data_IF_086311818782
#
_entry.id   IF_086311818782
#
_cell.length_a   1.000
_cell.length_b   1.000
_cell.length_c   1.000
_cell.angle_alpha   90.00
_cell.angle_beta   90.00
_cell.angle_gamma   90.00
#
_symmetry.space_group_name_H-M   'P 1'
#
loop_
_entity.id
_entity.type
_entity.pdbx_description
1 polymer ?
#
# COMPACT_ATOMS: atom_id res chain seq x y z
N UNK A 1 13.40 -14.93 31.02
CA UNK A 1 13.08 -16.19 30.29
C UNK A 1 12.26 -15.79 28.74
N UNK A 2 12.17 -15.98 27.73
CA UNK A 2 10.91 -15.68 26.84
C UNK A 2 9.79 -15.91 27.56
N UNK A 3 8.76 -15.31 26.85
CA UNK A 3 7.30 -15.37 27.38
C UNK A 3 6.62 -17.02 26.77
N UNK A 4 5.71 -17.89 27.04
CA UNK A 4 5.08 -18.58 26.65
C UNK A 4 4.27 -18.29 25.36
N UNK A 5 4.33 -18.92 24.83
CA UNK A 5 3.14 -18.56 23.11
C UNK A 5 1.62 -17.92 23.43
N UNK A 6 1.51 -19.21 24.42
CA UNK A 6 0.09 -19.05 24.51
C UNK A 6 -0.04 -18.27 25.60
N UNK A 7 0.58 -17.39 26.42
CA UNK A 7 0.27 -16.57 27.13
C UNK A 7 0.88 -15.20 26.57
N UNK A 8 1.08 -15.23 25.68
CA UNK A 8 1.48 -13.80 24.85
C UNK A 8 0.15 -13.40 23.90
N UNK A 9 -0.62 -14.82 22.88
CA UNK A 9 -1.35 -15.12 22.65
C UNK A 9 -2.78 -14.15 23.23
N UNK A 10 -2.80 -15.01 24.70
CA UNK A 10 -3.78 -14.93 25.43
C UNK A 10 -4.32 -13.47 25.83
N UNK A 11 -2.94 -12.65 26.40
CA UNK A 11 -2.60 -11.36 26.51
C UNK A 11 -3.28 -10.25 25.68
N UNK A 12 -2.66 -10.49 24.41
CA UNK A 12 -3.12 -9.60 22.99
C UNK A 12 -4.85 -10.01 22.38
N UNK A 13 -5.39 -11.13 22.80
CA UNK A 13 -6.77 -11.19 22.58
C UNK A 13 -7.29 -10.50 23.74
N UNK A 14 -7.05 -10.67 25.21
CA UNK A 14 -8.06 -9.92 25.88
C UNK A 14 -7.30 -8.32 26.41
N UNK A 15 -6.64 -7.65 24.84
CA UNK A 15 -6.95 -6.33 24.79
C UNK A 15 -5.22 -5.73 25.61
N UNK A 16 -4.43 -6.59 25.97
CA UNK A 16 -2.96 -6.42 27.11
C UNK A 16 -1.86 -5.94 25.48
N UNK A 17 -1.24 -5.03 25.40
CA UNK A 17 -0.62 -4.83 24.54
C UNK A 17 0.61 -5.73 25.20
N UNK A 18 1.33 -6.26 23.46
CA UNK A 18 2.17 -7.09 23.56
C UNK A 18 3.71 -6.15 23.55
N UNK A 19 5.04 -6.83 24.01
CA UNK A 19 5.78 -6.18 24.02
C UNK A 19 6.67 -6.91 22.34
N UNK A 20 7.75 -5.30 21.91
CA UNK A 20 8.85 -5.98 20.52
C UNK A 20 9.48 -7.72 20.89
N UNK A 21 9.75 -7.66 22.56
CA UNK A 21 10.24 -9.27 22.19
C UNK A 21 9.20 -10.23 22.10
N UNK A 22 7.91 -10.20 22.91
CA UNK A 22 6.59 -10.65 22.59
C UNK A 22 6.39 -10.97 20.62
N UNK A 23 6.74 -10.01 19.97
CA UNK A 23 6.31 -9.97 18.89
C UNK A 23 7.76 -11.09 18.08
N UNK A 24 8.41 -10.40 18.32
CA UNK A 24 9.93 -11.34 17.86
C UNK A 24 9.59 -13.03 18.08
N UNK A 25 9.10 -13.27 19.04
CA UNK A 25 8.69 -14.49 19.50
C UNK A 25 7.51 -15.42 18.72
N UNK A 26 6.11 -14.39 18.56
CA UNK A 26 5.31 -14.68 17.49
C UNK A 26 6.19 -15.41 15.83
N UNK A 27 6.67 -14.11 15.46
CA UNK A 27 7.07 -14.48 14.40
C UNK A 27 8.12 -15.21 13.83
N UNK A 28 8.86 -16.31 15.01
CA UNK A 28 9.89 -17.05 14.89
C UNK A 28 8.43 -18.53 15.49
N UNK A 29 7.79 -18.41 15.38
CA UNK A 29 6.40 -19.46 15.71
C UNK A 29 6.56 -20.15 14.71
N UNK A 30 6.36 -21.62 15.10
CA UNK A 30 5.75 -22.85 13.76
C UNK A 30 4.55 -22.55 13.94
N UNK A 31 4.07 -22.63 15.09
CA UNK A 31 2.13 -22.27 15.41
C UNK A 31 1.70 -21.32 14.63
N UNK A 32 1.56 -20.93 13.41
CA UNK A 32 1.30 -20.36 12.40
C UNK A 32 -0.67 -19.91 12.78
N UNK A 33 -1.31 -21.35 12.84
CA UNK A 33 -2.72 -21.52 13.11
C UNK A 33 -2.78 -20.99 14.58
N UNK A 34 -2.53 -20.89 15.53
CA UNK A 34 -2.45 -20.53 16.38
C UNK A 34 -2.55 -18.89 16.94
N UNK A 35 -1.36 -18.18 16.24
CA UNK A 35 -1.24 -16.89 16.27
C UNK A 35 -2.55 -16.13 15.43
N UNK A 36 -2.96 -16.89 14.45
CA UNK A 36 -3.62 -16.37 12.93
C UNK A 36 -5.29 -16.40 13.89
N UNK A 37 -5.62 -17.46 14.48
CA UNK A 37 -7.08 -17.59 15.09
C UNK A 37 -6.93 -16.48 16.13
N UNK A 38 -6.00 -16.06 17.24
CA UNK A 38 -5.56 -14.92 18.08
C UNK A 38 -5.20 -13.26 17.35
N UNK A 39 -5.39 -13.70 15.75
CA UNK A 39 -4.97 -12.31 15.75
C UNK A 39 -6.82 -12.26 14.98
N UNK A 40 -7.76 -13.25 14.69
CA UNK A 40 -8.90 -13.27 14.18
C UNK A 40 -9.86 -12.71 15.51
N UNK A 41 -9.05 -13.35 16.36
CA UNK A 41 -9.96 -13.14 17.62
C UNK A 41 -10.01 -11.48 17.93
N UNK A 42 -9.02 -10.83 18.15
CA UNK A 42 -8.92 -9.60 18.12
C UNK A 42 -9.19 -8.59 17.00
N UNK A 43 -9.25 -9.00 15.75
CA UNK A 43 -10.06 -8.20 14.75
C UNK A 43 -11.54 -8.12 14.83
N UNK A 44 -12.05 -9.85 15.24
CA UNK A 44 -13.59 -9.48 15.31
C UNK A 44 -14.07 -8.75 16.55
N UNK A 45 -13.17 -8.58 17.86
CA UNK A 45 -13.34 -7.55 18.45
C UNK A 45 -12.93 -5.94 18.04
N UNK A 46 -12.60 -5.60 17.38
CA UNK A 46 -12.27 -4.38 17.04
C UNK A 46 -13.38 -4.18 16.07
N UNK A 47 -13.74 -5.07 15.10
CA UNK A 47 -14.64 -5.15 13.92
C UNK A 47 -15.53 -6.49 14.22
N UNK A 48 -16.79 -5.91 14.85
CA UNK A 48 -17.73 -7.24 15.51
C UNK A 48 -19.17 -6.85 14.15
N UNK A 49 -18.85 -6.16 13.48
CA UNK A 49 -19.96 -6.20 12.11
C UNK A 49 -20.13 -7.64 11.07
N UNK A 50 -20.69 -7.64 10.72
CA UNK A 50 -20.73 -8.87 10.09
C UNK A 50 -20.44 -8.56 8.51
N UNK A 51 -19.15 -7.64 8.67
CA UNK A 51 -18.87 -7.24 6.43
C UNK A 51 -17.28 -7.15 7.00
N UNK A 52 -16.70 -7.29 5.42
CA UNK A 52 -14.86 -7.04 5.24
C UNK A 52 -15.28 -5.73 4.31
N UNK A 53 -14.41 -4.95 4.87
CA UNK A 53 -14.35 -3.88 3.52
C UNK A 53 -13.28 -4.06 2.78
N UNK A 54 -13.66 -3.31 0.72
CA UNK A 54 -12.89 -2.96 0.03
C UNK A 54 -13.06 -1.59 -0.12
N UNK A 55 -11.94 -1.26 -1.54
CA UNK A 55 -12.44 0.41 -2.20
C UNK A 55 -11.96 0.00 -3.47
N UNK A 56 -12.54 0.91 -4.06
CA UNK A 56 -12.20 1.11 -5.44
C UNK A 56 -11.40 2.00 -5.88
N UNK A 57 -10.05 2.06 -6.28
CA UNK A 57 -8.89 2.92 -6.57
C UNK A 57 -8.18 3.24 -7.74
N UNK A 58 -7.59 4.03 -8.15
CA UNK A 58 -6.35 3.60 -9.47
C UNK A 58 -5.21 4.13 -9.13
N UNK A 59 -4.31 3.26 -8.95
CA UNK A 59 -2.71 3.72 -8.59
C UNK A 59 -2.09 4.72 -9.99
N UNK A 60 -2.26 5.70 -9.60
CA UNK A 60 -1.43 6.44 -11.03
C UNK A 60 -0.24 6.91 -10.84
N UNK A 61 1.02 6.65 -11.60
CA UNK A 61 2.36 6.84 -11.23
C UNK A 61 2.76 7.91 -12.36
N UNK A 62 2.57 9.40 -12.14
CA UNK A 62 2.74 10.63 -12.43
C UNK A 62 4.39 10.54 -13.68
N UNK A 63 5.28 10.25 -12.71
CA UNK A 63 6.40 9.95 -13.25
C UNK A 63 7.11 8.95 -13.14
N UNK A 64 8.29 7.86 -14.05
CA UNK A 64 8.73 7.05 -13.20
C UNK A 64 10.37 7.47 -12.99
N UNK A 65 10.36 9.35 -13.34
CA UNK A 65 12.13 9.53 -13.25
C UNK A 65 12.32 9.97 -12.11
N UNK A 66 13.79 9.46 -11.10
CA UNK A 66 13.80 9.33 -10.20
C UNK A 66 15.47 9.45 -9.98
N UNK A 67 15.38 10.34 -8.73
CA UNK A 67 17.02 10.52 -8.68
C UNK A 67 17.00 9.91 -7.17
N UNK A 68 16.60 8.97 -6.39
CA UNK A 68 16.51 7.95 -5.91
C UNK A 68 16.92 6.40 -6.20
N UNK A 69 18.19 5.74 -5.88
CA UNK A 69 18.43 4.23 -6.60
C UNK A 69 17.92 3.29 -5.33
N UNK A 70 17.11 2.97 -5.23
CA UNK A 70 16.08 2.17 -4.65
C UNK A 70 16.41 0.69 -5.47
N UNK A 71 17.36 -0.55 -4.59
CA UNK A 71 17.95 -1.66 -5.41
C UNK A 71 16.43 -2.35 -4.74
N UNK A 72 15.35 -2.58 -5.04
CA UNK A 72 14.20 -3.32 -4.25
C UNK A 72 13.33 -2.92 -5.90
N UNK A 73 13.40 -1.63 -6.39
CA UNK A 73 12.81 -1.13 -7.22
C UNK A 73 12.72 -1.03 -8.51
N UNK A 74 11.86 -2.21 -9.25
CA UNK A 74 11.81 -2.42 -10.58
C UNK A 74 11.22 -1.25 -11.61
N UNK A 75 10.18 -0.31 -11.38
CA UNK A 75 9.47 0.92 -11.37
C UNK A 75 10.55 2.16 -12.18
N UNK A 76 11.64 2.12 -11.42
CA UNK A 76 12.43 3.42 -11.48
C UNK A 76 12.72 3.93 -12.72
N UNK A 77 13.28 5.25 -13.28
CA UNK A 77 14.03 4.96 -14.16
C UNK A 77 15.21 6.35 -13.90
N UNK A 78 16.45 6.32 -14.19
CA UNK A 78 17.22 7.81 -13.59
C UNK A 78 17.05 8.65 -14.55
N UNK A 79 17.35 9.42 -14.28
CA UNK A 79 17.18 10.88 -15.35
C UNK A 79 17.82 10.86 -16.24
N UNK A 80 17.10 11.23 -17.35
CA UNK A 80 17.90 11.09 -18.70
C UNK A 80 17.56 9.73 -19.63
N UNK A 81 16.93 8.92 -18.83
CA UNK A 81 17.01 7.60 -19.01
C UNK A 81 15.44 7.54 -20.45
N UNK A 82 15.85 6.71 -21.57
CA UNK A 82 14.83 7.20 -22.72
C UNK A 82 13.19 6.48 -22.55
N UNK A 83 13.43 5.78 -21.37
CA UNK A 83 12.07 5.09 -20.56
C UNK A 83 11.39 6.17 -19.71
N UNK A 84 12.02 7.36 -19.61
CA UNK A 84 11.64 8.05 -18.33
C UNK A 84 10.59 9.08 -19.03
N UNK A 85 9.16 9.44 -18.16
CA UNK A 85 7.91 9.97 -18.56
C UNK A 85 7.71 10.73 -17.40
N UNK A 86 7.25 11.95 -17.66
CA UNK A 86 5.74 12.26 -17.08
C UNK A 86 4.90 12.07 -17.79
N UNK A 87 3.88 11.91 -16.81
CA UNK A 87 2.23 12.03 -17.81
C UNK A 87 1.64 13.49 -18.14
N UNK A 88 1.29 13.25 -19.38
CA UNK A 88 0.97 14.40 -19.42
C UNK A 88 -0.83 14.48 -18.63
N UNK A 89 -1.02 15.54 -18.47
CA UNK A 89 -2.09 16.17 -17.45
C UNK A 89 -3.38 15.74 -18.08
N UNK A 90 -3.88 15.51 -19.10
CA UNK A 90 -4.85 15.14 -19.72
C UNK A 90 -5.05 13.27 -20.05
N UNK A 91 -3.95 13.22 -20.33
CA UNK A 91 -3.80 11.68 -19.83
C UNK A 91 -4.23 11.39 -18.69
N UNK A 92 -3.59 11.58 -17.48
CA UNK A 92 -3.80 11.69 -16.21
C UNK A 92 -5.69 11.60 -15.68
N UNK A 93 -5.57 12.70 -16.28
CA UNK A 93 -7.40 13.37 -15.88
C UNK A 93 -8.37 11.97 -16.64
N UNK A 94 -8.09 11.96 -17.82
CA UNK A 94 -8.87 10.51 -18.25
C UNK A 94 -9.04 9.31 -18.00
N UNK A 95 -7.74 8.89 -17.02
CA UNK A 95 -7.37 7.94 -15.89
C UNK A 95 -8.43 7.98 -15.02
N UNK A 96 -8.60 9.14 -14.27
CA UNK A 96 -9.40 9.64 -13.38
C UNK A 96 -10.78 9.21 -13.70
N UNK A 97 -11.05 9.73 -14.88
CA UNK A 97 -12.69 9.92 -15.66
C UNK A 97 -12.71 8.32 -15.46
N UNK A 98 -12.45 7.48 -15.92
CA UNK A 98 -12.39 5.78 -16.11
C UNK A 98 -12.37 5.36 -14.82
N UNK A 99 -11.75 5.81 -13.89
CA UNK A 99 -12.02 5.31 -12.37
C UNK A 99 -13.02 5.53 -11.80
N UNK A 100 -13.39 6.77 -12.30
CA UNK A 100 -15.14 7.17 -11.57
C UNK A 100 -16.22 6.69 -12.32
N UNK A 101 -16.04 6.33 -13.26
CA UNK A 101 -16.94 5.47 -14.20
C UNK A 101 -17.30 4.03 -13.41
N UNK A 102 -16.51 3.56 -13.21
CA UNK A 102 -16.47 2.89 -12.24
C UNK A 102 -16.71 2.52 -10.84
N UNK A 103 -17.34 3.52 -10.43
CA UNK A 103 -17.63 3.81 -9.20
C UNK A 103 -16.77 4.44 -8.23
N UNK A 104 -15.40 4.54 -8.30
CA UNK A 104 -14.16 4.86 -7.60
C UNK A 104 -14.55 6.09 -7.30
N UNK A 105 -13.74 6.44 -5.42
CA UNK A 105 -13.68 7.45 -5.23
C UNK A 105 -12.05 8.25 -4.73
N UNK A 106 -11.48 7.52 -5.32
CA UNK A 106 -9.85 7.74 -4.74
C UNK A 106 -8.55 7.35 -5.81
N UNK A 107 -8.01 7.71 -5.96
CA UNK A 107 -6.75 7.47 -6.56
C UNK A 107 -5.62 7.85 -5.50
N UNK A 108 -4.32 6.38 -5.64
CA UNK A 108 -3.09 6.72 -5.54
C UNK A 108 -2.27 7.39 -6.10
N UNK A 109 -1.44 8.11 -5.91
CA UNK A 109 -0.68 9.16 -6.77
C UNK A 109 0.47 9.12 -6.29
N UNK A 110 1.13 8.59 -7.11
CA UNK A 110 2.77 8.04 -6.73
C UNK A 110 3.83 8.42 -7.77
N UNK A 111 4.93 9.12 -7.83
CA UNK A 111 5.85 8.98 -8.57
C UNK A 111 7.51 8.77 -8.27
N UNK A 112 7.95 9.07 -8.93
CA UNK A 112 9.26 9.16 -8.40
C UNK A 112 10.09 10.66 -8.03
N UNK A 113 11.38 10.52 -7.85
CA UNK A 113 11.69 11.79 -7.22
C UNK A 113 12.20 12.62 -8.00
N UNK A 114 11.45 13.48 -9.03
CA UNK A 114 11.82 13.42 -10.73
C UNK A 114 12.63 15.26 -10.00
N UNK A 115 13.67 15.17 -10.60
CA UNK A 115 15.04 16.28 -10.31
C UNK A 115 14.72 17.61 -10.70
N UNK A 116 13.96 18.16 -11.84
CA UNK A 116 13.51 19.02 -12.62
C UNK A 116 11.96 19.86 -12.67
N UNK A 117 11.22 19.13 -12.06
CA UNK A 117 9.81 19.07 -11.91
C UNK A 117 9.75 20.55 -11.06
N UNK A 118 9.12 21.73 -10.69
CA UNK A 118 9.14 22.72 -9.76
C UNK A 118 7.95 22.08 -8.90
N UNK A 119 7.48 23.10 -7.49
CA UNK A 119 7.07 22.22 -7.12
C UNK A 119 5.45 23.14 -7.18
N UNK A 120 5.48 24.07 -8.07
CA UNK A 120 4.26 24.61 -8.61
C UNK A 120 3.57 23.24 -9.47
N UNK A 121 4.36 22.81 -10.00
CA UNK A 121 3.48 22.10 -10.88
C UNK A 121 3.40 20.63 -10.47
N UNK A 122 3.30 20.11 -8.92
CA UNK A 122 2.75 19.20 -8.20
C UNK A 122 1.36 20.07 -7.72
N UNK A 123 1.57 21.20 -7.36
CA UNK A 123 0.08 21.97 -6.83
C UNK A 123 -0.57 22.19 -7.76
N UNK A 124 -0.36 22.63 -9.02
CA UNK A 124 -1.46 22.77 -10.56
C UNK A 124 -1.71 21.43 -10.67
N UNK A 125 -1.44 20.49 -10.67
CA UNK A 125 -1.88 18.84 -11.19
C UNK A 125 -2.59 18.67 -9.89
N UNK A 126 -2.70 18.78 -8.53
CA UNK A 126 -3.99 18.40 -7.77
C UNK A 126 -4.97 19.35 -7.91
N UNK A 127 -4.48 20.69 -8.05
CA UNK A 127 -5.69 21.60 -8.42
C UNK A 127 -6.62 20.96 -9.88
N UNK A 128 -5.87 21.15 -10.45
CA UNK A 128 -6.58 20.63 -11.73
C UNK A 128 -7.19 19.25 -11.69
N UNK A 129 -6.90 18.08 -10.53
CA UNK A 129 -7.84 16.95 -10.28
C UNK A 129 -8.73 17.43 -9.64
N UNK A 130 -8.67 18.43 -8.51
CA UNK A 130 -9.55 19.21 -7.65
C UNK A 130 -10.74 19.99 -8.50
N UNK A 131 -10.44 20.73 -9.76
CA UNK A 131 -11.46 21.21 -10.17
C UNK A 131 -11.84 20.42 -11.50
N UNK A 132 -12.08 18.96 -11.96
CA UNK A 132 -12.55 18.69 -12.82
C UNK A 132 -13.53 17.25 -12.32
N UNK A 133 -12.14 17.14 -10.47
CA UNK A 133 -13.34 15.98 -10.07
C UNK A 133 -13.23 16.05 -8.16
N UNK A 134 -14.26 17.33 -7.81
CA UNK A 134 -13.91 17.48 -6.70
C UNK A 134 -14.51 16.63 -5.57
N UNK A 135 -14.98 15.41 -5.83
CA UNK A 135 -15.55 14.22 -4.97
C UNK A 135 -14.15 13.42 -4.70
N UNK A 136 -13.44 13.31 -5.84
CA UNK A 136 -11.98 12.30 -5.50
C UNK A 136 -10.99 12.51 -4.57
N UNK A 137 -10.87 11.81 -3.98
CA UNK A 137 -10.06 11.78 -2.53
C UNK A 137 -8.36 11.46 -3.22
N UNK A 138 -7.76 12.70 -3.22
CA UNK A 138 -6.45 12.33 -3.85
C UNK A 138 -5.28 11.75 -2.67
N UNK A 139 -5.10 10.52 -2.31
CA UNK A 139 -4.36 9.56 -1.27
C UNK A 139 -2.96 9.43 -2.37
N UNK A 140 -2.23 10.46 -2.03
CA UNK A 140 -1.16 11.24 -3.05
C UNK A 140 0.31 11.08 -2.26
N UNK A 141 1.46 11.34 -2.52
CA UNK A 141 2.53 11.80 -2.52
C UNK A 141 3.01 10.86 -1.21
N UNK A 142 3.90 10.28 -1.41
CA UNK A 142 4.58 9.27 -0.52
C UNK A 142 5.66 10.75 0.25
N UNK A 143 6.31 9.60 2.15
CA UNK A 143 7.07 10.82 2.44
C UNK A 143 8.11 11.30 1.97
N UNK A 144 8.78 9.75 1.31
CA UNK A 144 10.15 10.80 0.73
C UNK A 144 9.48 11.90 -0.49
N UNK A 145 8.67 11.69 -1.48
CA UNK A 145 8.42 12.80 -2.44
C UNK A 145 7.96 13.96 -1.54
N UNK A 146 7.26 14.16 -0.75
CA UNK A 146 7.31 15.35 0.16
C UNK A 146 8.62 16.08 0.76
N UNK A 147 9.49 15.00 1.32
CA UNK A 147 10.79 15.27 1.50
C UNK A 147 11.33 16.21 0.30
N UNK A 148 11.23 15.55 -0.88
CA UNK A 148 11.87 15.96 -2.37
C UNK A 148 11.33 17.39 -2.65
N UNK A 149 10.39 17.43 -2.61
CA UNK A 149 9.26 19.03 -2.29
C UNK A 149 10.01 19.99 -1.48
N UNK A 150 10.73 19.64 -0.42
CA UNK A 150 11.08 20.54 0.94
C UNK A 150 12.52 21.00 0.26
N UNK A 151 12.83 20.14 -0.96
CA UNK A 151 14.56 20.42 -1.10
C UNK A 151 14.27 21.44 -2.18
N UNK A 152 13.21 21.10 -3.62
CA UNK A 152 13.05 21.67 -4.49
C UNK A 152 12.58 22.94 -4.31
N UNK A 153 11.45 23.09 -3.17
CA UNK A 153 11.23 24.41 -3.31
C UNK A 153 11.75 25.47 -2.32
N UNK A 154 12.67 24.79 -1.57
CA UNK A 154 13.49 25.27 -0.26
C UNK A 154 12.45 25.78 0.76
N UNK A 155 11.42 25.31 1.30
CA UNK A 155 10.68 25.99 2.35
C UNK A 155 10.68 24.46 3.06
N UNK A 156 9.88 25.00 4.77
CA UNK A 156 10.02 24.04 5.63
C UNK A 156 9.16 23.21 5.66
N UNK A 157 9.10 21.61 5.51
CA UNK A 157 7.95 20.67 5.49
C UNK A 157 6.76 20.80 5.76
N UNK A 158 6.58 21.44 7.11
CA UNK A 158 5.16 22.62 6.96
C UNK A 158 4.05 22.75 6.76
N UNK A 159 5.48 24.20 5.51
CA UNK A 159 4.75 25.18 4.83
C UNK A 159 4.34 24.42 3.51
N UNK A 160 5.08 23.23 3.19
CA UNK A 160 5.00 22.49 2.15
C UNK A 160 3.79 21.28 2.26
N UNK A 161 3.73 20.91 2.95
CA UNK A 161 2.45 20.29 3.33
C UNK A 161 0.81 20.95 3.41
N UNK A 162 0.93 22.44 4.26
CA UNK A 162 0.28 23.26 3.89
C UNK A 162 -0.50 23.97 2.72
N UNK A 163 0.59 23.65 1.50
CA UNK A 163 0.35 24.15 0.25
C UNK A 163 -0.30 23.05 -0.21
N UNK A 164 0.33 21.68 -0.22
CA UNK A 164 -0.56 20.70 -1.04
C UNK A 164 -1.53 20.29 -0.21
N UNK A 165 -2.05 20.77 0.74
CA UNK A 165 -3.57 20.27 1.59
C UNK A 165 -4.71 21.42 1.02
N UNK A 166 -4.14 22.66 0.34
CA UNK A 166 -4.77 23.91 0.16
C UNK A 166 -5.31 24.01 -1.19
N UNK A 167 -4.08 22.91 -1.96
CA UNK A 167 -4.26 22.38 -3.48
C UNK A 167 -5.07 21.10 -3.57
N UNK A 168 -5.32 20.50 -2.67
CA UNK A 168 -5.90 19.57 -2.68
C UNK A 168 -5.89 17.99 -2.77
N UNK A 169 -4.76 18.04 -2.18
CA UNK A 169 -4.08 16.84 -1.63
C UNK A 169 -5.04 16.36 0.33
N UNK A 170 -5.33 14.91 -0.21
CA UNK A 170 -6.40 14.44 0.65
C UNK A 170 -6.03 13.71 1.88
N UNK A 171 -5.08 12.56 1.53
CA UNK A 171 -4.46 12.31 2.54
C UNK A 171 -3.07 12.00 2.21
N UNK A 172 -1.94 10.61 2.92
CA UNK A 172 -0.59 10.20 2.33
C UNK A 172 -0.74 9.11 2.86
N UNK A 173 -0.01 8.01 1.98
CA UNK A 173 -0.27 6.57 1.62
C UNK A 173 1.36 6.83 2.59
N UNK A 174 1.29 5.45 3.01
CA UNK A 174 2.41 5.17 3.57
C UNK A 174 3.81 4.40 2.63
N UNK A 175 3.35 4.96 1.65
CA UNK A 175 4.92 4.55 0.47
C UNK A 175 6.29 5.01 1.01
N UNK A 176 7.37 4.21 0.93
CA UNK A 176 8.76 4.96 1.25
C UNK A 176 9.05 4.39 2.72
N UNK A 177 7.84 3.84 3.24
CA UNK A 177 8.05 2.87 4.28
C UNK A 177 9.19 2.01 4.60
N UNK A 178 9.38 1.01 3.38
CA UNK A 178 9.33 -0.44 3.74
C UNK A 178 10.15 -0.32 5.17
N UNK A 179 11.44 -0.61 5.47
CA UNK A 179 11.63 -0.98 6.80
C UNK A 179 12.10 0.06 7.79
N UNK A 180 11.32 0.39 9.00
CA UNK A 180 11.71 2.06 9.50
C UNK A 180 12.94 1.83 10.18
N UNK A 181 13.98 0.97 9.74
CA UNK A 181 15.85 0.95 10.80
C UNK A 181 16.13 1.40 9.75
N UNK A 182 17.42 2.52 10.06
CA UNK A 182 18.40 3.40 9.08
C UNK A 182 19.61 2.00 8.43
N UNK A 183 19.85 1.12 9.48
CA UNK A 183 20.56 0.03 8.87
C UNK A 183 20.31 -0.61 7.39
N UNK A 184 18.63 -0.83 7.67
CA UNK A 184 18.30 -1.50 6.16
C UNK A 184 17.90 -0.41 5.00
N UNK A 185 17.23 0.83 5.78
CA UNK A 185 16.84 1.64 4.79
C UNK A 185 18.61 2.31 3.91
N UNK A 186 19.40 2.47 4.35
CA UNK A 186 20.88 2.27 3.87
C UNK A 186 21.12 1.26 2.69
N UNK A 187 21.06 0.01 3.36
CA UNK A 187 21.52 -1.10 2.30
C UNK A 187 20.88 -1.04 1.08
N UNK A 188 19.48 -1.30 1.39
CA UNK A 188 18.36 -1.11 0.37
C UNK A 188 18.39 0.06 -0.86
N UNK A 189 18.65 1.81 -0.31
CA UNK A 189 18.14 2.99 -1.07
C UNK A 189 19.83 3.84 -1.20
N UNK A 190 19.70 4.29 -1.81
CA UNK A 190 20.45 5.07 -1.78
C UNK A 190 20.10 7.05 -2.53
N UNK A 191 19.77 7.68 -1.73
CA UNK A 191 19.24 9.35 -1.74
C UNK A 191 18.02 8.99 -1.25
N UNK A 192 17.60 8.24 -0.69
CA UNK A 192 15.80 8.22 -0.30
C UNK A 192 15.77 8.63 1.50
N UNK A 193 14.91 9.24 2.19
CA UNK A 193 14.60 9.67 3.33
C UNK A 193 15.00 8.62 4.01
N UNK A 194 15.67 8.75 5.79
CA UNK A 194 15.73 8.29 6.69
C UNK A 194 14.42 7.32 7.65
N UNK A 195 14.63 6.79 8.37
CA UNK A 195 13.65 6.64 9.37
C UNK A 195 12.86 7.89 10.09
N UNK A 196 13.78 8.96 10.95
CA UNK A 196 13.22 10.15 11.45
C UNK A 196 12.76 10.94 10.30
N UNK A 197 12.63 11.14 9.22
CA UNK A 197 12.29 11.99 7.82
C UNK A 197 11.18 11.25 7.79
N UNK A 198 11.00 10.30 7.60
CA UNK A 198 9.86 9.54 7.11
C UNK A 198 8.44 9.91 8.10
N UNK A 199 8.78 9.76 9.23
CA UNK A 199 7.91 9.38 10.34
C UNK A 199 7.59 11.16 10.36
N UNK A 200 8.19 12.22 10.62
CA UNK A 200 8.34 13.49 10.36
C UNK A 200 7.16 14.37 9.46
N UNK A 201 7.67 13.76 8.47
CA UNK A 201 6.38 14.02 7.56
C UNK A 201 4.63 13.81 7.75
N UNK A 202 4.44 12.36 8.52
CA UNK A 202 3.35 12.01 8.83
C UNK A 202 2.66 12.62 10.29
N UNK A 203 3.88 12.95 11.16
CA UNK A 203 3.62 13.33 12.30
C UNK A 203 3.28 14.97 12.27
N UNK A 204 3.61 16.04 10.80
CA UNK A 204 3.28 17.42 10.43
C UNK A 204 1.93 16.96 9.83
N UNK A 205 1.71 15.59 9.21
CA UNK A 205 0.58 16.06 8.34
C UNK A 205 -0.65 15.71 9.20
N UNK A 206 -0.24 14.61 10.75
CA UNK A 206 -1.01 14.71 11.48
C UNK A 206 -1.50 16.06 12.18
N UNK A 207 -0.86 16.32 12.60
CA UNK A 207 -1.14 17.88 13.42
C UNK A 207 -1.64 19.10 12.53
N UNK A 208 -1.96 18.80 11.04
CA UNK A 208 -2.59 19.51 10.77
C UNK A 208 -3.91 19.02 10.27
N UNK A 209 -4.11 18.14 10.62
CA UNK A 209 -5.91 16.94 10.98
C UNK A 209 -5.87 16.56 9.64
N UNK A 210 -4.72 16.13 8.73
CA UNK A 210 -4.79 15.01 7.67
C UNK A 210 -4.75 13.46 8.51
N UNK A 211 -5.06 12.83 7.65
CA UNK A 211 -4.60 11.25 7.91
C UNK A 211 -4.26 10.45 6.79
N UNK A 212 -3.37 9.31 7.35
CA UNK A 212 -2.67 8.79 6.25
C UNK A 212 -2.60 6.91 6.53
N UNK A 213 -2.22 6.51 5.43
CA UNK A 213 -1.77 4.96 6.01
C UNK A 213 -0.11 4.64 6.20
N UNK A 214 0.08 3.81 7.34
CA UNK A 214 1.19 2.94 7.31
C UNK A 214 1.35 1.97 6.36
N UNK A 215 2.88 1.74 5.98
CA UNK A 215 2.72 0.44 4.97
C UNK A 215 4.77 0.01 5.38
N UNK A 216 4.55 -1.70 5.74
CA UNK A 216 5.85 -2.23 5.62
C UNK A 216 5.88 -2.84 4.14
N UNK A 217 7.33 -2.76 3.96
CA UNK A 217 7.97 -3.83 2.55
C UNK A 217 8.48 -4.82 3.66
N UNK A 218 8.59 -6.43 3.63
CA UNK A 218 9.56 -7.29 4.42
C UNK A 218 9.70 -8.55 3.40
N UNK A 219 10.92 -9.55 4.18
CA UNK A 219 11.46 -9.93 3.28
C UNK A 219 12.16 -9.83 2.74
N UNK A 220 13.49 -9.18 2.89
CA UNK A 220 14.50 -8.88 2.17
C UNK A 220 16.04 -8.80 2.77
N UNK A 221 16.06 -7.84 3.18
CA UNK A 221 17.62 -7.96 4.08
C UNK A 221 17.19 -7.94 5.72
N UNK A 222 16.11 -7.10 6.42
CA UNK A 222 16.09 -7.36 7.48
C UNK A 222 15.74 -8.77 7.86
N UNK A 223 16.20 -8.29 9.79
CA UNK A 223 16.05 -9.49 10.81
C UNK A 223 14.04 -9.23 11.15
N UNK A 224 14.02 -10.74 11.70
CA UNK A 224 12.99 -10.66 12.35
C UNK A 224 12.49 -9.48 13.67
N UNK A 225 13.33 -8.89 13.95
CA UNK A 225 13.96 -7.59 15.37
C UNK A 225 13.55 -6.54 14.29
N UNK A 226 14.12 -6.23 13.62
CA UNK A 226 14.17 -4.80 13.10
C UNK A 226 12.46 -4.51 12.08
N UNK A 227 11.99 -5.99 11.94
CA UNK A 227 10.60 -6.24 11.26
C UNK A 227 9.75 -5.65 12.53
N UNK A 228 9.62 -5.82 13.54
CA UNK A 228 9.24 -5.64 14.88
C UNK A 228 9.43 -4.07 15.14
N UNK A 229 10.68 -3.84 14.70
CA UNK A 229 11.02 -2.07 15.47
C UNK A 229 10.27 -1.14 14.14
N UNK A 230 10.16 -1.80 13.01
CA UNK A 230 9.46 -0.61 12.03
C UNK A 230 7.73 -0.88 12.76
N UNK A 231 7.56 -1.77 13.15
CA UNK A 231 5.93 -2.08 13.58
C UNK A 231 5.72 -0.96 15.02
N UNK A 232 7.09 -0.87 15.91
CA UNK A 232 6.93 -0.57 16.84
C UNK A 232 6.87 1.43 16.69
N UNK A 233 7.81 1.27 16.07
CA UNK A 233 7.58 3.01 15.33
C UNK A 233 6.53 3.23 14.79
N UNK A 234 5.70 2.71 14.24
CA UNK A 234 4.31 2.97 13.53
C UNK A 234 3.46 2.56 14.48
N UNK A 235 3.61 2.38 15.66
CA UNK A 235 2.41 2.19 16.52
C UNK A 235 2.94 3.54 17.65
N UNK A 236 4.33 3.54 17.72
CA UNK A 236 4.28 4.84 19.03
C UNK A 236 4.05 6.28 18.12
N UNK A 237 3.83 6.77 16.79
CA UNK A 237 3.92 7.58 16.10
C UNK A 237 2.15 7.89 16.15
N UNK A 238 1.47 6.45 16.14
CA UNK A 238 -0.02 6.15 16.35
C UNK A 238 -0.59 6.36 17.32
N UNK A 239 0.38 6.22 18.38
CA UNK A 239 0.08 6.74 19.80
C UNK A 239 0.33 8.04 19.84
N UNK A 240 1.26 8.90 19.90
CA UNK A 240 1.02 10.14 19.33
C UNK A 240 0.19 10.85 18.93
N UNK A 241 -0.33 10.56 17.43
CA UNK A 241 -1.27 11.33 16.47
C UNK A 241 -2.23 10.35 16.41
N UNK A 242 -2.93 9.61 16.50
CA UNK A 242 -3.78 9.23 16.14
C UNK A 242 -4.14 9.08 14.53
N UNK A 243 -3.27 9.34 13.65
CA UNK A 243 -3.46 9.75 12.65
C UNK A 243 -3.37 8.85 11.40
N UNK A 244 -2.85 7.79 11.40
CA UNK A 244 -3.25 6.38 10.59
C UNK A 244 -4.77 5.80 10.70
N UNK A 245 -4.94 5.85 9.42
CA UNK A 245 -6.43 4.95 9.24
C UNK A 245 -6.32 3.38 8.88
N UNK A 246 -4.85 2.86 8.30
CA UNK A 246 -4.60 1.40 8.61
C UNK A 246 -3.13 1.48 8.35
N UNK A 247 -3.07 0.28 8.46
CA UNK A 247 -1.43 -0.94 7.95
C UNK A 247 -1.65 -1.55 7.28
N UNK A 248 -0.47 -1.61 6.10
CA UNK A 248 -0.96 -2.46 5.06
C UNK A 248 0.79 -2.93 4.94
N UNK A 249 0.76 -4.31 4.93
CA UNK A 249 2.69 -5.14 4.98
C UNK A 249 2.67 -5.93 3.82
N UNK A 250 3.15 -5.64 2.86
CA UNK A 250 3.53 -7.00 1.43
C UNK A 250 5.37 -6.99 1.91
N UNK A 251 5.23 -8.51 1.28
CA UNK A 251 6.30 -8.98 0.67
C UNK A 251 7.16 -8.70 -0.22
N UNK A 252 8.66 -8.37 0.00
CA UNK A 252 9.39 -7.87 -1.28
C UNK A 252 9.55 -9.06 -2.59
N UNK A 253 8.97 -8.20 -3.71
CA UNK A 253 8.76 -8.77 -5.01
C UNK A 253 10.31 -8.97 -5.62
N UNK A 254 11.14 -9.81 -5.80
CA UNK A 254 12.70 -9.65 -6.20
C UNK A 254 12.76 -9.23 -8.03
N UNK A 255 11.75 -9.85 -8.36
CA UNK A 255 12.28 -10.10 -9.66
C UNK A 255 12.48 -8.66 -10.59
N UNK A 256 12.91 -8.72 -11.72
CA UNK A 256 13.78 -7.14 -12.16
C UNK A 256 14.08 -6.38 -11.26
N UNK A 257 14.97 -6.68 -10.27
CA UNK A 257 15.45 -5.36 -9.26
C UNK A 257 16.89 -5.75 -9.32
N UNK A 258 17.51 -5.09 -8.82
CA UNK A 258 18.97 -5.00 -8.17
C UNK A 258 19.03 -6.31 -7.13
N UNK A 259 17.95 -6.33 -6.67
CA UNK A 259 17.81 -7.96 -5.39
C UNK A 259 17.71 -8.70 -5.72
N UNK A 260 17.16 -9.15 -6.94
CA UNK A 260 17.43 -10.97 -7.73
C UNK A 260 17.35 -11.92 -7.13
N UNK A 261 18.62 -11.67 -6.18
CA UNK A 261 18.74 -13.14 -6.06
C UNK A 261 18.51 -13.19 -4.34
N UNK A 262 17.80 -11.98 -3.75
CA UNK A 262 16.84 -12.33 -2.61
C UNK A 262 16.00 -13.24 -2.84
N UNK A 263 15.66 -14.56 -2.08
CA UNK A 263 14.37 -15.41 -2.29
C UNK A 263 13.61 -14.57 -1.52
N UNK A 264 12.00 -14.75 -2.41
CA UNK A 264 10.63 -14.70 -2.07
C UNK A 264 10.14 -15.09 -0.81
N UNK A 265 9.77 -14.35 0.21
CA UNK A 265 8.72 -14.76 0.97
C UNK A 265 7.75 -15.43 1.00
N UNK A 266 7.62 -16.47 1.46
CA UNK A 266 5.96 -17.39 0.38
C UNK A 266 5.00 -17.08 1.48
N UNK A 267 4.10 -16.92 1.81
CA UNK A 267 2.59 -17.06 2.04
C UNK A 267 2.39 -17.22 3.91
N UNK A 268 3.20 -18.30 4.19
CA UNK A 268 3.40 -18.56 5.84
C UNK A 268 4.23 -17.61 6.16
N UNK A 269 4.96 -16.93 5.55
CA UNK A 269 5.68 -15.38 6.14
C UNK A 269 4.76 -14.58 5.91
N UNK A 270 3.64 -13.93 4.85
CA UNK A 270 3.47 -13.10 5.21
C UNK A 270 2.05 -13.05 5.73
N UNK A 271 1.18 -14.38 6.22
CA UNK A 271 0.15 -14.48 6.78
C UNK A 271 0.25 -14.61 8.38
N UNK A 272 1.76 -15.27 8.97
CA UNK A 272 2.37 -15.25 10.34
C UNK A 272 2.64 -13.59 10.49
N UNK A 273 3.29 -12.71 9.31
CA UNK A 273 3.63 -11.17 9.63
C UNK A 273 2.66 -10.37 9.67
N UNK A 274 1.44 -10.58 8.81
CA UNK A 274 -0.11 -10.05 9.10
C UNK A 274 -0.59 -9.87 9.86
N UNK A 275 -0.71 -11.55 10.87
CA UNK A 275 -1.58 -11.55 12.21
C UNK A 275 -0.99 -10.95 13.36
N UNK A 276 0.73 -11.10 13.23
CA UNK A 276 1.65 -10.46 14.33
C UNK A 276 1.31 -8.60 14.23
N UNK A 277 1.33 -8.12 13.04
CA UNK A 277 0.95 -6.71 12.33
C UNK A 277 -0.13 -6.47 13.47
N UNK A 278 -1.47 -7.54 13.35
CA UNK A 278 -2.66 -7.22 14.46
C UNK A 278 -2.52 -7.09 15.31
N UNK A 279 -1.57 -8.12 16.02
CA UNK A 279 -1.69 -8.44 17.62
C UNK A 279 -0.90 -7.27 17.88
N UNK A 280 0.37 -6.47 17.16
CA UNK A 280 1.20 -5.57 18.05
C UNK A 280 0.63 -4.02 18.05
N UNK A 281 -0.13 -4.04 16.99
CA UNK A 281 -0.64 -2.62 16.34
C UNK A 281 -2.03 -2.48 17.17
N UNK A 282 -1.98 -2.71 18.46
CA UNK A 282 -3.32 -2.48 19.15
C UNK A 282 -3.96 -1.12 19.02
N UNK A 283 -3.49 0.06 17.93
CA UNK A 283 -3.59 1.24 18.21
C UNK A 283 -4.40 1.25 16.76
N UNK A 284 -3.72 0.69 15.39
CA UNK A 284 -4.07 1.27 14.56
C UNK A 284 -5.50 0.44 14.05
N UNK A 285 -6.41 1.30 13.55
CA UNK A 285 -7.85 0.68 13.32
C UNK A 285 -7.90 -0.79 12.43
N UNK A 286 -7.60 -0.26 11.41
CA UNK A 286 -7.51 -1.49 10.26
C UNK A 286 -6.06 -2.13 9.97
N UNK A 287 -6.49 -2.98 9.25
CA UNK A 287 -5.35 -3.93 8.95
C UNK A 287 -5.87 -4.62 7.41
N UNK A 288 -4.72 -3.83 6.39
CA UNK A 288 -5.61 -4.49 4.78
C UNK A 288 -4.75 -5.39 4.75
N UNK A 289 -5.35 -6.24 3.79
CA UNK A 289 -4.81 -7.27 2.95
C UNK A 289 -4.21 -7.37 1.81
N UNK A 290 -2.82 -7.79 1.50
CA UNK A 290 -2.36 -7.34 0.68
C UNK A 290 -2.33 -8.20 -0.54
N UNK A 291 -3.22 -8.36 -1.31
CA UNK A 291 -3.62 -9.63 -2.26
C UNK A 291 -3.11 -9.45 -3.67
N UNK A 292 -2.54 -7.85 -3.84
CA UNK A 292 -2.01 -7.84 -4.88
C UNK A 292 -0.51 -8.47 -4.97
N UNK A 293 0.31 -8.76 -4.32
CA UNK A 293 1.58 -9.35 -4.13
C UNK A 293 1.51 -10.67 -3.56
N UNK A 294 0.21 -11.25 -3.27
CA UNK A 294 -0.01 -12.43 -2.70
C UNK A 294 -0.51 -13.38 -3.30
N UNK A 295 -1.62 -12.87 -4.39
CA UNK A 295 -2.87 -13.19 -5.06
C UNK A 295 -4.26 -13.78 -4.21
N UNK A 296 -5.50 -13.97 -4.98
CA UNK A 296 -6.43 -14.11 -4.35
C UNK A 296 -6.54 -14.97 -2.94
N UNK A 297 -6.21 -16.10 -3.36
CA UNK A 297 -6.33 -17.12 -2.72
C UNK A 297 -5.69 -16.65 -0.81
N UNK A 298 -4.25 -16.00 -0.96
CA UNK A 298 -3.82 -15.95 -0.18
C UNK A 298 -4.23 -14.29 0.58
N UNK A 299 -4.67 -13.35 -0.36
CA UNK A 299 -4.98 -11.90 0.55
C UNK A 299 -6.65 -12.30 0.88
N UNK A 300 -7.20 -13.14 0.62
CA UNK A 300 -8.37 -13.60 1.09
C UNK A 300 -8.34 -14.63 2.58
N UNK A 301 -7.25 -15.48 2.61
CA UNK A 301 -7.00 -15.97 4.00
C UNK A 301 -6.16 -14.83 5.18
N UNK A 302 -6.03 -13.56 4.55
CA UNK A 302 -5.55 -12.75 5.18
C UNK A 302 -6.42 -12.02 6.10
N UNK A 303 -7.76 -12.21 5.64
CA UNK A 303 -9.13 -11.65 6.45
C UNK A 303 -9.46 -12.99 7.84
N UNK A 304 -8.67 -13.60 7.83
CA UNK A 304 -8.58 -14.51 8.57
C UNK A 304 -7.70 -14.45 9.94
N UNK A 305 -6.64 -14.23 8.91
CA UNK A 305 -5.04 -13.82 9.79
C UNK A 305 -4.95 -12.54 10.80
N UNK A 306 -6.07 -11.94 11.09
CA UNK A 306 -5.73 -10.15 11.45
C UNK A 306 -6.33 -9.05 10.52
N UNK A 307 -6.67 -9.32 8.84
CA UNK A 307 -7.19 -8.09 8.23
C UNK A 307 -8.90 -7.82 8.22
N UNK A 308 -8.95 -7.09 8.36
CA UNK A 308 -10.64 -6.41 8.39
C UNK A 308 -10.78 -6.02 6.77
N UNK A 309 -10.10 -5.29 5.27
CA UNK A 309 -10.49 -5.11 4.58
C UNK A 309 -9.12 -5.32 3.88
N UNK A 310 -9.85 -6.04 2.50
CA UNK A 310 -9.65 -6.87 1.31
C UNK A 310 -8.47 -6.04 0.55
N UNK A 311 -8.96 -4.52 0.57
CA UNK A 311 -7.66 -3.69 -0.07
C UNK A 311 -8.68 -2.68 -0.91
N UNK A 312 -7.83 -2.45 -1.83
CA UNK A 312 -8.23 -2.05 -3.51
C UNK A 312 -8.14 -2.97 -4.10
N UNK A 313 -9.72 -2.69 -5.07
CA UNK A 313 -9.44 -3.41 -6.43
C UNK A 313 -8.15 -2.77 -7.58
N UNK A 314 -7.66 -1.73 -6.87
CA UNK A 314 -6.43 -1.46 -8.04
C UNK A 314 -6.68 -1.46 -9.38
N UNK A 315 -7.51 -0.51 -9.79
CA UNK A 315 -7.71 -0.67 -11.41
C UNK A 315 -6.32 -0.90 -11.92
N UNK A 316 -5.35 -0.59 -11.86
CA UNK A 316 -3.78 -0.12 -12.53
C UNK A 316 -2.88 -0.04 -11.41
N UNK A 317 -1.96 -0.71 -11.60
CA UNK A 317 -0.34 -1.41 -10.78
C UNK A 317 0.70 -1.38 -11.62
N UNK A 318 1.22 -0.43 -11.48
CA UNK A 318 2.81 -0.53 -12.66
C UNK A 318 3.71 -0.73 -11.58
N UNK A 319 3.73 -0.10 -10.56
CA UNK A 319 5.23 -0.43 -9.58
C UNK A 319 5.66 -1.97 -9.25
N UNK A 320 4.70 -2.97 -8.93
CA UNK A 320 4.81 -3.94 -8.34
C UNK A 320 4.56 -4.81 -9.38
N UNK A 321 3.83 -4.37 -10.63
CA UNK A 321 4.16 -5.19 -11.99
C UNK A 321 5.26 -5.56 -12.62
N UNK A 322 5.99 -3.88 -12.67
CA UNK A 322 7.25 -4.30 -12.99
C UNK A 322 8.25 -5.03 -12.08
N UNK A 323 8.07 -5.39 -10.99
CA UNK A 323 9.00 -6.94 -10.83
C UNK A 323 8.19 -8.24 -10.98
N UNK A 324 7.19 -8.24 -11.58
CA UNK A 324 6.67 -9.40 -12.73
C UNK A 324 5.24 -10.00 -11.37
N UNK A 325 5.02 -9.21 -11.00
CA UNK A 325 3.53 -9.48 -10.24
C UNK A 325 2.56 -9.25 -11.01
N UNK A 326 1.21 -10.46 -11.52
CA UNK A 326 0.70 -10.43 -12.40
C UNK A 326 -0.64 -10.35 -11.48
N UNK A 327 -1.21 -10.42 -10.48
CA UNK A 327 -2.44 -10.57 -9.68
C UNK A 327 -3.46 -9.59 -10.36
N UNK A 328 -4.58 -9.75 -10.61
CA UNK A 328 -5.47 -9.03 -10.88
C UNK A 328 -7.06 -9.81 -10.69
N UNK A 329 -7.98 -8.43 -9.82
CA UNK A 329 -9.30 -9.40 -9.45
C UNK A 329 -9.87 -8.21 -10.12
N UNK A 330 -11.27 -8.85 -10.42
CA UNK A 330 -12.59 -8.22 -11.19
C UNK A 330 -13.09 -7.80 -9.29
N UNK A 331 -14.03 -6.47 -9.39
CA UNK A 331 -14.81 -6.21 -8.66
C UNK A 331 -15.58 -7.55 -7.93
N UNK A 332 -16.39 -8.37 -9.07
CA UNK A 332 -17.29 -9.55 -8.36
C UNK A 332 -16.06 -10.84 -7.77
N UNK A 333 -14.68 -11.14 -8.00
CA UNK A 333 -14.10 -11.61 -7.66
C UNK A 333 -14.08 -10.95 -6.00
N UNK A 334 -13.33 -9.43 -5.69
CA UNK A 334 -13.19 -9.41 -4.77
C UNK A 334 -14.27 -9.38 -3.49
N UNK A 335 -15.71 -9.11 -4.14
CA UNK A 335 -16.71 -9.41 -3.49
C UNK A 335 -17.00 -10.80 -3.01
N UNK A 336 -17.05 -11.70 -4.02
CA UNK A 336 -17.02 -13.45 -3.99
C UNK A 336 -15.60 -13.65 -2.66
N UNK A 337 -14.50 -12.79 -2.69
CA UNK A 337 -13.47 -13.09 -1.83
C UNK A 337 -13.68 -13.01 -0.50
N UNK A 338 -14.83 -11.92 0.03
CA UNK A 338 -15.35 -11.96 1.47
C UNK A 338 -16.31 -12.33 1.81
N UNK A 339 -17.32 -12.69 0.96
CA UNK A 339 -18.82 -13.54 0.57
C UNK A 339 -18.66 -15.01 1.22
N UNK A 340 -17.42 -15.72 0.55
CA UNK A 340 -16.72 -17.22 0.73
C UNK A 340 -16.40 -17.35 1.91
N UNK A 341 -16.09 -16.27 2.67
CA UNK A 341 -15.63 -16.36 4.04
C UNK A 341 -16.90 -15.94 5.23
N UNK A 342 -18.32 -15.62 4.73
CA UNK A 342 -19.16 -15.48 5.40
C UNK A 342 -19.42 -14.07 5.75
N UNK A 343 -18.84 -13.20 5.37
CA UNK A 343 -18.89 -11.31 5.42
C UNK A 343 -19.80 -11.38 4.58
N UNK A 344 -20.11 -9.63 4.58
CA UNK A 344 -20.85 -8.70 3.88
C UNK A 344 -19.77 -7.75 3.03
N UNK A 345 -19.64 -7.97 2.15
CA UNK A 345 -18.47 -6.93 1.11
C UNK A 345 -19.16 -5.58 1.12
N UNK A 346 -18.74 -5.08 1.92
CA UNK A 346 -18.84 -3.47 1.90
C UNK A 346 -17.99 -2.59 1.38
N UNK A 347 -18.02 -1.75 0.30
CA UNK A 347 -17.89 -0.54 0.24
C UNK A 347 -17.05 0.58 0.80
N UNK A 348 -15.85 0.96 0.80
CA UNK A 348 -15.01 2.21 2.12
C UNK A 348 -14.74 3.22 0.88
N UNK A 349 -14.63 4.55 1.72
CA UNK A 349 -13.49 5.43 0.89
C UNK A 349 -11.98 5.61 2.16
N UNK A 350 -11.01 6.21 1.80
CA UNK A 350 -10.02 6.02 2.48
C UNK A 350 -9.98 6.82 3.88
N UNK A 351 -11.30 6.80 4.48
CA UNK A 351 -11.20 7.34 5.94
C UNK A 351 -12.08 6.34 6.75
N UNK A 352 -12.70 5.42 5.54
CA UNK A 352 -13.16 3.95 6.25
C UNK A 352 -14.75 4.03 6.91
N UNK A 353 -15.07 4.90 6.08
CA UNK A 353 -16.52 5.25 6.15
C UNK A 353 -17.59 4.11 4.57
N UNK A 354 -18.09 4.10 5.17
CA UNK A 354 -18.93 2.94 4.21
C UNK A 354 -19.33 3.67 3.26
N UNK A 355 -19.84 3.45 2.04
CA UNK A 355 -20.67 4.11 1.17
C UNK A 355 -22.36 3.40 1.20
N UNK A 356 -23.30 4.56 1.04
CA UNK A 356 -24.09 3.87 1.08
C UNK A 356 -24.81 2.64 -0.34
N UNK A 357 -24.17 3.66 -1.11
CA UNK A 357 -24.74 3.20 -2.34
C UNK A 357 -23.40 2.55 -2.98
N UNK A 358 -23.07 0.90 -2.16
CA UNK A 358 -22.12 -0.15 -2.80
C UNK A 358 -23.21 -0.39 -3.97
N UNK A 359 -22.06 -0.19 -5.23
CA UNK A 359 -22.91 -0.47 -6.48
C UNK A 359 -23.16 -2.40 -6.47
N UNK A 360 -24.32 -2.97 -6.56
CA UNK A 360 -24.26 -4.26 -6.92
C UNK A 360 -23.61 -4.67 -8.15
N UNK A 361 -23.18 -5.68 -8.43
CA UNK A 361 -21.96 -6.29 -9.45
C UNK A 361 -22.68 -5.88 -10.81
N UNK A 362 -22.50 -5.47 -11.59
CA UNK A 362 -22.97 -5.27 -13.10
C UNK A 362 -23.26 -6.57 -13.74
N UNK A 363 -24.42 -7.58 -13.22
CA UNK A 363 -24.06 -8.74 -14.12
C UNK A 363 -23.74 -8.74 -15.34
N UNK A 364 -22.78 -9.11 -15.55
CA UNK A 364 -21.69 -9.09 -16.55
C UNK A 364 -22.65 -10.57 -17.65
N UNK A 365 -23.65 -10.23 -18.22
CA UNK A 365 -24.65 -11.80 -19.16
C UNK A 365 -23.30 -12.44 -18.86
N UNK A 366 -22.97 -13.64 -19.10
CA UNK A 366 -22.43 -14.73 -19.15
C UNK A 366 -23.16 -14.84 -20.85
N UNK A 367 -22.40 -14.32 -21.78
CA UNK A 367 -23.14 -15.54 -23.08
C UNK A 367 -22.03 -16.17 -23.45
N UNK A 368 -22.80 -17.14 -22.78
CA UNK A 368 -22.16 -18.74 -23.56
C UNK A 368 -22.95 -19.12 -25.11
N UNK A 369 -21.75 -18.08 -25.92
CA UNK A 369 -22.33 -17.99 -27.18
C UNK A 369 -21.03 -18.56 -27.55
N UNK A 370 -21.17 -20.22 -28.07
CA UNK A 370 -20.21 -21.19 -28.70
C UNK A 370 -20.18 -20.22 -30.09
N UNK A 371 -19.63 -19.67 -31.05
CA UNK A 371 -19.42 -19.16 -32.06
C UNK A 371 -18.36 -18.79 -32.71
N UNK A 372 -18.03 -19.21 -33.61
CA UNK A 372 -16.61 -19.93 -34.48
C UNK A 372 -15.73 -18.12 -34.62
N UNK A 373 -14.68 -17.91 -34.70
CA UNK A 373 -13.97 -16.71 -34.82
C UNK A 373 -13.92 -16.23 -36.18
N UNK A 374 -14.11 -14.97 -35.84
CA UNK A 374 -13.39 -14.00 -37.58
C UNK A 374 -12.92 -12.49 -36.42
N UNK A 375 -11.92 -12.58 -36.34
CA UNK A 375 -11.25 -11.32 -36.76
C UNK A 375 -11.67 -9.83 -35.99
N UNK A 376 -10.74 -9.11 -35.02
CA UNK A 376 -10.80 -7.75 -34.50
C UNK A 376 -9.87 -8.18 -33.02
N UNK A 377 -8.47 -7.23 -33.44
CA UNK A 377 -7.65 -7.54 -32.73
C UNK A 377 -7.59 -6.07 -32.13
N UNK A 378 -7.69 -5.83 -31.03
CA UNK A 378 -7.72 -4.00 -30.38
C UNK A 378 -6.54 -4.67 -29.29
N UNK A 379 -4.89 -4.80 -29.47
CA UNK A 379 -4.24 -5.29 -28.70
C UNK A 379 -3.95 -4.22 -27.70
N UNK A 380 -4.44 -4.34 -26.50
CA UNK A 380 -3.58 -3.52 -25.39
C UNK A 380 -2.00 -4.02 -25.82
N UNK A 381 -1.38 -3.01 -26.29
CA UNK A 381 -0.08 -3.26 -26.60
C UNK A 381 1.09 -3.40 -24.66
N UNK A 382 1.24 -4.48 -24.52
CA UNK A 382 2.19 -4.52 -23.78
C UNK A 382 3.30 -3.83 -24.25
N UNK A 383 4.36 -2.88 -23.24
CA UNK A 383 6.16 -2.70 -23.20
C UNK A 383 6.37 -4.26 -23.88
N UNK A 384 7.46 -4.38 -24.49
CA UNK A 384 8.15 -5.24 -25.00
C UNK A 384 9.30 -5.37 -23.57
N UNK A 385 9.35 -6.64 -23.37
CA UNK A 385 10.57 -7.03 -22.55
C UNK A 385 11.62 -6.67 -23.03
N UNK A 386 12.86 -5.82 -23.38
CA UNK A 386 14.27 -5.34 -23.60
C UNK A 386 14.75 -6.36 -22.97
N UNK A 387 15.95 -7.01 -23.34
CA UNK A 387 17.06 -7.97 -22.36
C UNK A 387 18.43 -6.95 -22.03
N UNK A 388 18.21 -7.26 -20.47
CA UNK A 388 19.30 -6.47 -20.21
C UNK A 388 21.18 -6.78 -20.60
N UNK A 389 21.80 -5.77 -21.06
CA UNK A 389 22.89 -6.09 -21.59
C UNK A 389 24.16 -6.65 -20.31
N UNK A 390 24.31 -7.43 -20.73
CA UNK A 390 25.93 -8.63 -19.61
C UNK A 390 26.29 -7.28 -19.42
N UNK A 391 26.82 -7.65 -18.07
CA UNK A 391 28.13 -6.68 -17.74
C UNK A 391 29.39 -7.54 -18.49
N UNK A 392 30.18 -6.74 -19.04
CA UNK A 392 31.64 -6.74 -19.34
C UNK A 392 32.19 -6.25 -17.93
#
# INVERSE_FOLDING_TARGET
>A
MPRDLDRILSDAVAGRRITADDAVVLLRSANLAAIGRAANEVTDRLHPEPWRTYNIDRNINYTNVCTAVCDFCAFYRPPKHAEGYVLDREVLLAKIEEMVGVGGDQILLQGGLHPTLPFEWYEDLLRAIKDRFPAVNVHGFSPPEIHHFTKIAKLPLRTVLERLARAGLGSLPGGGGEILVDRVRKEITRGKVLTDDWLDVHREWHALGGRSTATMMFGHVETLAERVEHLERVRDLQDETGGFTAFICWSFQPDNTAMADVPPSGPFDYLRTQAVARLFLDNVPNIQSSWVTQGREIGQLALLFGANDMGSLMLEENVVSAAGTVHHLTLAEMRSAISELGWTPRRRNVFYELHEDDPEPAVVPTSVGCGTPSCGSGALVQPALVPTPARS
#
